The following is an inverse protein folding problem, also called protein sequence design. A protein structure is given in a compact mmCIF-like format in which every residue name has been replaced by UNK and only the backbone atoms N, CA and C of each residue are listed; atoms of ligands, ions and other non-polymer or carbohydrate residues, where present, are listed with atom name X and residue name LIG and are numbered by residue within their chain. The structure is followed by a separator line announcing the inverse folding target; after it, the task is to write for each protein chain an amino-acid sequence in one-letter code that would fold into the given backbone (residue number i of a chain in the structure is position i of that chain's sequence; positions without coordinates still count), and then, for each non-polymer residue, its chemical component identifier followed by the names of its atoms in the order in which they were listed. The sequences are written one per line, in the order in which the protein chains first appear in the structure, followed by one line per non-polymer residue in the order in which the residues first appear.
data_IF_019880734453
#
_entry.id   IF_019880734453
#
_cell.length_a   1.000
_cell.length_b   1.000
_cell.length_c   1.000
_cell.angle_alpha   90.00
_cell.angle_beta   90.00
_cell.angle_gamma   90.00
#
_symmetry.space_group_name_H-M   'P 1'
#
loop_
_entity.id
_entity.type
_entity.pdbx_description
1 polymer ?
#
# COMPACT_ATOMS: atom_id res chain seq x y z
N UNK A 1 3.95 -53.18 25.27
CA UNK A 1 3.85 -51.88 24.96
C UNK A 1 4.08 -51.79 23.56
N UNK A 2 2.83 -50.82 23.58
CA UNK A 2 2.66 -49.96 22.01
C UNK A 2 3.70 -48.79 21.96
N UNK A 3 4.27 -48.72 20.80
CA UNK A 3 5.16 -47.44 20.76
C UNK A 3 4.23 -46.26 20.82
N UNK A 4 4.46 -44.61 20.93
CA UNK A 4 3.96 -44.16 20.92
C UNK A 4 5.19 -43.67 19.54
N UNK A 5 4.05 -43.78 18.78
CA UNK A 5 4.81 -42.64 17.21
C UNK A 5 4.66 -41.52 17.60
N UNK A 6 5.38 -40.44 17.51
CA UNK A 6 5.30 -39.09 17.44
C UNK A 6 4.57 -38.67 16.20
N UNK A 7 3.38 -38.20 15.65
CA UNK A 7 2.95 -37.36 14.74
C UNK A 7 3.37 -36.13 15.52
N UNK A 8 4.41 -35.96 14.84
CA UNK A 8 5.24 -34.62 14.94
C UNK A 8 4.24 -33.53 13.61
N UNK A 9 3.56 -33.07 14.45
CA UNK A 9 2.82 -31.57 13.22
C UNK A 9 3.69 -31.36 12.89
N UNK A 10 4.02 -30.81 11.80
CA UNK A 10 4.21 -30.03 11.35
C UNK A 10 3.55 -28.54 10.85
N UNK A 11 3.53 -27.54 12.05
CA UNK A 11 2.31 -26.70 11.74
C UNK A 11 3.94 -25.86 10.95
N UNK A 12 3.96 -25.81 9.45
CA UNK A 12 3.92 -25.22 8.38
C UNK A 12 4.22 -23.67 8.74
N UNK A 13 4.93 -22.77 9.38
CA UNK A 13 5.04 -21.63 9.35
C UNK A 13 5.41 -21.10 8.20
N UNK A 14 3.84 -20.99 7.50
CA UNK A 14 3.92 -19.58 6.31
C UNK A 14 4.13 -18.83 7.07
N UNK A 15 5.74 -18.36 6.08
CA UNK A 15 6.08 -16.92 5.90
C UNK A 15 4.54 -15.90 5.55
N UNK A 16 4.21 -15.25 6.56
CA UNK A 16 3.61 -14.06 6.36
C UNK A 16 4.35 -13.55 6.20
N UNK A 17 3.99 -12.90 4.84
CA UNK A 17 4.93 -11.46 3.97
C UNK A 17 3.74 -10.55 4.47
N UNK A 18 4.94 -9.34 5.04
CA UNK A 18 4.36 -8.16 5.60
C UNK A 18 5.17 -6.94 5.40
N UNK A 19 5.12 -5.92 4.79
CA UNK A 19 5.52 -4.64 4.28
C UNK A 19 4.89 -3.52 5.30
N UNK A 20 5.94 -2.57 5.00
CA UNK A 20 5.34 -1.18 5.60
C UNK A 20 5.79 0.20 4.66
N UNK A 21 5.32 0.51 4.35
CA UNK A 21 5.67 2.22 3.66
C UNK A 21 6.53 2.95 4.18
N UNK A 22 6.76 2.63 5.41
CA UNK A 22 7.77 3.53 6.45
C UNK A 22 9.09 3.10 6.49
N UNK A 23 9.14 1.81 5.49
CA UNK A 23 10.56 0.85 5.17
C UNK A 23 11.25 0.58 4.44
N UNK A 24 12.09 1.48 3.62
CA UNK A 24 12.45 1.10 2.25
C UNK A 24 13.26 -0.08 1.98
N UNK A 25 12.94 -0.20 0.45
CA UNK A 25 13.25 -1.37 -0.27
C UNK A 25 14.43 -0.99 -1.48
N UNK A 26 14.31 -2.72 -1.69
CA UNK A 26 15.03 -2.39 -3.51
C UNK A 26 14.62 -1.14 -4.36
N UNK A 27 13.20 -0.85 -4.26
CA UNK A 27 12.44 -0.64 -5.21
C UNK A 27 11.87 0.79 -4.47
N UNK A 28 11.62 0.38 -3.47
CA UNK A 28 11.18 1.34 -2.54
C UNK A 28 11.53 2.35 -1.35
N UNK A 29 11.29 4.63 -1.40
CA UNK A 29 11.70 4.78 -1.05
C UNK A 29 10.89 6.01 -0.33
N UNK A 30 9.66 5.69 -0.30
CA UNK A 30 8.69 6.66 -0.33
C UNK A 30 7.95 6.96 1.24
N UNK A 31 8.99 6.88 2.38
CA UNK A 31 8.56 6.70 3.80
C UNK A 31 8.16 8.12 4.53
N UNK A 32 7.57 7.97 5.42
CA UNK A 32 6.94 9.33 6.67
C UNK A 32 8.17 10.54 6.49
N UNK A 33 9.25 10.40 5.92
CA UNK A 33 10.12 11.55 5.50
C UNK A 33 9.88 11.91 4.19
N UNK A 34 8.80 11.47 3.01
CA UNK A 34 8.28 12.24 1.55
C UNK A 34 7.40 13.32 2.48
N UNK A 35 6.48 12.40 3.18
CA UNK A 35 5.11 13.23 3.88
C UNK A 35 5.44 14.42 4.08
N UNK A 36 4.27 15.42 4.01
CA UNK A 36 4.56 16.92 3.83
C UNK A 36 4.75 16.88 5.62
N UNK A 37 5.85 18.10 6.24
CA UNK A 37 5.95 18.55 7.37
C UNK A 37 5.14 19.04 8.32
N UNK A 38 3.30 19.19 7.83
CA UNK A 38 2.84 19.67 8.17
C UNK A 38 1.62 17.84 8.68
N UNK A 39 1.46 17.09 8.11
CA UNK A 39 0.93 15.66 8.65
C UNK A 39 1.60 15.25 9.89
N UNK A 40 0.17 15.22 10.51
CA UNK A 40 -0.04 14.84 12.39
C UNK A 40 1.22 13.03 12.68
N UNK A 41 1.25 13.48 13.83
CA UNK A 41 1.71 12.22 14.39
C UNK A 41 0.92 10.51 14.24
N UNK A 42 -0.50 10.86 14.49
CA UNK A 42 -1.24 10.32 14.04
C UNK A 42 -1.68 9.37 12.91
N UNK A 43 -1.52 10.46 11.90
CA UNK A 43 -1.57 9.86 10.24
C UNK A 43 -0.46 9.41 10.06
N UNK A 44 0.92 9.62 10.60
CA UNK A 44 2.07 9.05 10.18
C UNK A 44 2.00 8.00 10.88
N UNK A 45 1.92 7.46 11.77
CA UNK A 45 1.69 5.97 12.40
C UNK A 45 0.85 5.38 11.96
N UNK A 46 -0.44 6.02 10.99
CA UNK A 46 -1.15 4.83 10.45
C UNK A 46 -0.28 4.58 9.18
N UNK A 47 0.37 5.68 8.40
CA UNK A 47 0.98 5.52 7.11
C UNK A 47 1.78 4.21 7.54
N UNK A 48 2.64 4.05 8.31
CA UNK A 48 3.68 3.10 8.68
C UNK A 48 3.31 2.13 9.42
N UNK A 49 2.09 2.18 9.31
CA UNK A 49 1.35 0.41 9.66
C UNK A 49 1.71 -0.70 8.89
N UNK A 50 1.49 -1.64 9.09
CA UNK A 50 1.90 -2.61 8.68
C UNK A 50 0.65 -3.70 7.53
N UNK A 51 1.30 -3.96 6.53
CA UNK A 51 0.30 -4.84 5.36
C UNK A 51 0.69 -5.62 4.76
N UNK A 52 -0.09 -6.68 5.50
CA UNK A 52 0.12 -7.92 4.80
C UNK A 52 0.40 -8.54 3.48
N UNK A 53 0.86 -8.57 2.91
CA UNK A 53 1.17 -8.53 1.01
C UNK A 53 2.70 -9.22 0.84
N UNK A 54 3.17 -9.83 -0.03
CA UNK A 54 4.34 -9.40 -0.89
C UNK A 54 4.81 -7.71 -1.22
N UNK A 55 6.21 -7.93 -0.32
CA UNK A 55 6.83 -6.65 -0.52
C UNK A 55 6.93 -5.87 -2.36
N UNK A 56 6.85 -7.25 -3.88
CA UNK A 56 6.55 -7.19 -5.11
C UNK A 56 5.54 -6.10 -5.22
N UNK A 57 4.30 -5.81 -4.17
CA UNK A 57 3.68 -5.04 -4.99
C UNK A 57 3.71 -3.54 -4.67
N UNK A 58 5.30 -3.41 -3.93
CA UNK A 58 5.81 -2.11 -3.94
C UNK A 58 6.61 -2.09 -5.26
N UNK A 59 7.06 -3.26 -5.78
CA UNK A 59 7.75 -2.95 -7.04
C UNK A 59 7.16 -2.77 -8.37
N UNK A 60 5.54 -3.44 -8.33
CA UNK A 60 4.56 -3.06 -9.23
C UNK A 60 4.11 -1.84 -8.97
N UNK A 61 3.83 -0.67 -7.96
CA UNK A 61 3.38 0.40 -8.12
C UNK A 61 4.54 0.98 -8.09
N UNK A 62 5.80 1.21 -8.30
CA UNK A 62 7.14 1.65 -8.85
C UNK A 62 7.78 1.46 -9.95
N UNK A 63 6.94 0.36 -10.96
CA UNK A 63 7.35 -0.06 -12.06
C UNK A 63 5.98 0.49 -13.07
N UNK A 64 5.00 0.36 -12.40
CA UNK A 64 3.62 0.68 -13.05
C UNK A 64 3.77 -0.40 -14.56
N UNK A 65 3.19 -0.07 -15.79
CA UNK A 65 3.47 -1.45 -16.50
C UNK A 65 4.70 -1.54 -17.08
N UNK A 66 5.81 -0.73 -17.30
CA UNK A 66 7.40 -0.73 -17.51
C UNK A 66 7.87 -1.89 -17.09
N UNK A 67 7.44 -3.10 -17.50
CA UNK A 67 8.09 -4.37 -16.65
C UNK A 67 9.47 -4.78 -17.13
N UNK A 68 10.05 -3.98 -17.94
CA UNK A 68 11.62 -4.21 -18.35
C UNK A 68 12.45 -3.72 -17.32
N UNK A 69 11.59 -3.40 -16.30
CA UNK A 69 12.35 -2.84 -14.76
C UNK A 69 12.47 -4.26 -13.37
N UNK A 70 11.51 -4.59 -13.81
CA UNK A 70 11.43 -5.85 -12.94
C UNK A 70 12.26 -7.26 -13.60
N UNK A 71 13.62 -7.42 -12.84
CA UNK A 71 14.41 -8.10 -13.63
C UNK A 71 13.95 -9.75 -13.22
N UNK A 72 13.13 -9.56 -11.74
CA UNK A 72 13.08 -11.00 -11.01
C UNK A 72 11.01 -11.26 -10.67
N UNK A 73 10.73 -10.65 -11.83
CA UNK A 73 8.82 -11.09 -11.98
C UNK A 73 8.71 -12.56 -12.21
N UNK A 74 8.28 -13.83 -12.21
CA UNK A 74 7.52 -14.70 -12.48
C UNK A 74 6.16 -14.81 -12.07
N UNK A 75 5.59 -16.44 -12.17
CA UNK A 75 3.91 -16.55 -11.74
C UNK A 75 4.00 -16.67 -10.05
N UNK A 76 4.98 -17.33 -9.79
CA UNK A 76 5.20 -17.84 -8.22
C UNK A 76 5.34 -16.16 -7.46
N UNK A 77 5.79 -15.02 -7.86
CA UNK A 77 6.12 -13.63 -7.16
C UNK A 77 4.84 -13.18 -7.41
N UNK A 78 3.82 -13.39 -8.31
CA UNK A 78 2.42 -13.13 -7.81
C UNK A 78 1.54 -13.58 -7.58
N UNK A 79 2.06 -14.82 -7.41
CA UNK A 79 0.44 -16.39 -6.35
C UNK A 79 1.39 -15.54 -5.26
N UNK A 80 2.02 -15.07 -4.68
CA UNK A 80 2.72 -14.74 -3.60
C UNK A 80 1.93 -13.65 -3.24
N UNK A 81 1.74 -12.61 -3.83
CA UNK A 81 1.07 -11.05 -4.08
C UNK A 81 -0.30 -11.27 -3.93
N UNK A 82 -0.77 -12.03 -4.79
CA UNK A 82 -2.23 -12.30 -5.27
C UNK A 82 -2.56 -12.68 -4.50
N UNK A 83 -3.61 -12.47 -3.10
CA UNK A 83 -3.53 -13.27 -2.37
C UNK A 83 -5.19 -12.44 -1.57
N UNK A 84 -6.10 -13.06 -1.27
CA UNK A 84 -7.58 -12.79 -0.13
C UNK A 84 -6.69 -11.80 0.75
N UNK A 85 -5.29 -12.36 1.77
CA UNK A 85 -4.95 -11.87 2.61
C UNK A 85 -4.16 -10.35 2.28
N UNK A 86 -3.58 -10.27 0.93
CA UNK A 86 -2.96 -9.09 0.98
C UNK A 86 -4.48 -7.93 0.64
N UNK A 87 -4.96 -8.26 -0.51
CA UNK A 87 -6.46 -7.69 -0.97
C UNK A 87 -7.17 -7.04 0.75
N UNK A 88 -7.33 -8.20 1.72
CA UNK A 88 -8.31 -7.77 2.62
C UNK A 88 -7.36 -6.74 4.15
N UNK A 89 -5.74 -6.89 3.90
CA UNK A 89 -5.02 -6.11 4.80
C UNK A 89 -4.19 -4.78 4.51
N UNK A 90 -4.23 -4.74 2.83
CA UNK A 90 -4.85 -3.86 2.18
C UNK A 90 -5.81 -2.80 2.68
N UNK A 91 -6.78 -3.56 2.45
CA UNK A 91 -8.69 -2.25 2.67
C UNK A 91 -8.34 -2.00 4.04
N UNK A 92 -7.74 -2.70 4.70
CA UNK A 92 -7.72 -2.46 6.37
C UNK A 92 -7.00 -1.40 6.54
N UNK A 93 -5.75 -1.53 5.86
CA UNK A 93 -5.11 -0.16 5.63
C UNK A 93 -5.22 0.79 5.05
N UNK A 94 -6.14 0.85 4.25
CA UNK A 94 -6.77 2.00 3.57
C UNK A 94 -7.66 2.60 4.41
N UNK A 95 -8.65 2.05 5.00
CA UNK A 95 -9.67 2.44 5.83
C UNK A 95 -9.06 2.81 7.12
N UNK A 96 -7.98 2.32 7.71
CA UNK A 96 -7.17 3.02 8.81
C UNK A 96 -7.02 4.51 8.71
N UNK A 97 -5.80 4.13 7.27
CA UNK A 97 -5.31 5.65 6.74
C UNK A 97 -6.41 6.39 6.50
N UNK A 98 -7.47 6.44 5.82
CA UNK A 98 -8.87 7.19 5.79
C UNK A 98 -9.29 8.04 6.82
N UNK A 99 -9.70 6.97 7.98
CA UNK A 99 -10.11 6.86 9.44
C UNK A 99 -9.43 8.43 10.06
N UNK A 100 -7.97 7.92 9.79
CA UNK A 100 -6.78 8.39 10.93
C UNK A 100 -6.20 10.12 9.98
N UNK A 101 -6.08 10.02 8.76
CA UNK A 101 -5.34 11.11 7.80
C UNK A 101 -6.52 12.25 7.86
N UNK A 102 -7.73 12.63 7.97
CA UNK A 102 -8.36 12.90 7.62
C UNK A 102 -8.09 14.95 7.90
N UNK A 103 -7.46 14.82 8.26
CA UNK A 103 -7.15 16.58 8.69
C UNK A 103 -6.68 17.02 7.15
N UNK A 104 -6.89 17.75 6.87
CA UNK A 104 -6.40 18.69 5.79
C UNK A 104 -4.71 19.10 5.76
N UNK A 105 -4.12 18.78 6.45
CA UNK A 105 -2.79 18.74 7.21
C UNK A 105 -2.14 17.45 7.06
N UNK A 106 -3.07 16.47 6.93
CA UNK A 106 -2.52 15.34 6.52
C UNK A 106 -1.91 14.89 4.88
N UNK A 107 -1.00 15.01 4.74
CA UNK A 107 -0.94 15.17 2.93
C UNK A 107 0.45 14.30 2.93
N UNK A 108 0.62 13.96 1.35
CA UNK A 108 1.39 13.16 0.96
C UNK A 108 2.12 14.40 -0.44
N UNK A 109 3.22 14.63 -0.28
CA UNK A 109 4.07 15.36 -1.71
C UNK A 109 3.72 14.84 -2.58
N UNK A 110 3.33 15.16 -3.76
CA UNK A 110 3.65 14.61 -5.12
C UNK A 110 4.27 16.06 -6.20
N UNK A 111 4.92 15.67 -7.12
CA UNK A 111 5.55 17.07 -8.02
C UNK A 111 4.39 17.82 -8.47
N UNK A 112 4.54 19.09 -9.52
CA UNK A 112 3.99 19.60 -10.57
C UNK A 112 4.54 19.00 -11.74
N UNK A 113 4.83 17.59 -11.67
CA UNK A 113 4.73 17.19 -13.78
C UNK A 113 6.31 16.80 -13.40
N UNK A 114 6.82 16.54 -14.80
CA UNK A 114 8.13 15.87 -14.65
C UNK A 114 9.40 16.86 -14.41
N UNK A 115 8.83 18.36 -15.34
CA UNK A 115 9.34 19.34 -15.36
C UNK A 115 10.05 20.21 -13.94
N UNK A 116 9.01 20.44 -13.36
CA UNK A 116 8.57 20.62 -11.90
C UNK A 116 9.08 19.74 -10.49
N UNK A 117 9.98 18.95 -10.53
CA UNK A 117 10.51 18.14 -9.81
C UNK A 117 10.67 18.29 -8.04
N UNK A 118 11.08 19.76 -7.87
CA UNK A 118 11.16 20.60 -6.96
C UNK A 118 9.92 21.28 -6.31
N UNK A 119 9.03 21.03 -6.76
CA UNK A 119 7.69 22.02 -6.38
C UNK A 119 6.78 20.77 -6.07
N UNK A 120 6.18 20.69 -4.57
CA UNK A 120 5.65 19.80 -3.81
C UNK A 120 4.25 20.68 -4.32
N UNK A 121 3.00 19.85 -4.90
CA UNK A 121 1.57 19.71 -4.46
C UNK A 121 1.15 18.92 -3.50
N UNK A 122 0.37 18.89 -2.37
CA UNK A 122 0.02 18.16 -1.87
C UNK A 122 -1.46 17.63 -1.80
N UNK A 123 -1.32 15.97 -1.76
CA UNK A 123 -2.57 15.13 -2.15
C UNK A 123 -2.76 14.28 -0.73
N UNK A 124 -4.04 13.61 -0.35
CA UNK A 124 -4.17 13.24 0.74
C UNK A 124 -3.29 11.91 1.09
N UNK A 125 -2.88 11.79 2.10
CA UNK A 125 -1.78 10.23 2.25
C UNK A 125 -2.71 8.94 2.04
N UNK A 126 -4.11 8.79 2.14
CA UNK A 126 -4.91 7.88 1.41
C UNK A 126 -4.73 7.49 0.10
N UNK A 127 -4.17 8.50 -0.91
CA UNK A 127 -4.48 8.37 -2.32
C UNK A 127 -3.14 7.45 -2.32
N UNK A 128 -1.91 7.00 -1.29
CA UNK A 128 -0.75 6.09 -1.70
C UNK A 128 -1.37 4.69 -1.27
N UNK A 129 -2.46 4.48 -0.52
CA UNK A 129 -2.92 3.33 -0.83
C UNK A 129 -4.21 2.90 -1.64
N UNK A 130 -4.62 3.67 -2.19
CA UNK A 130 -5.19 3.37 -3.16
C UNK A 130 -4.82 3.46 -4.60
N UNK A 131 -3.32 4.09 -4.72
CA UNK A 131 -2.48 3.63 -5.90
C UNK A 131 -2.27 1.80 -5.80
N UNK A 132 -2.16 1.56 -4.68
CA UNK A 132 -1.41 -0.16 -4.09
C UNK A 132 -2.88 -0.79 -4.24
N UNK A 133 -4.17 -0.32 -4.29
CA UNK A 133 -5.27 -1.21 -4.52
C UNK A 133 -5.32 -1.32 -5.95
N UNK A 134 -5.33 -0.20 -6.69
CA UNK A 134 -5.35 -0.17 -8.27
C UNK A 134 -4.31 -1.21 -8.80
N UNK A 135 -3.18 -0.91 -8.11
CA UNK A 135 -1.90 -1.78 -8.68
C UNK A 135 -1.93 -3.43 -8.40
N UNK A 136 -2.76 -3.91 -7.14
CA UNK A 136 -2.87 -4.74 -6.94
C UNK A 136 -4.10 -5.59 -7.98
N UNK A 137 -5.18 -5.01 -8.21
CA UNK A 137 -6.28 -5.83 -8.81
C UNK A 137 -5.91 -5.44 -10.12
N UNK A 138 -5.01 -4.45 -10.39
CA UNK A 138 -4.59 -4.33 -11.77
C UNK A 138 -3.28 -5.47 -12.56
N UNK A 139 -2.57 -5.35 -11.39
CA UNK A 139 -1.71 -6.80 -11.79
C UNK A 139 -1.98 -8.41 -11.62
N UNK A 140 -3.03 -8.52 -10.39
CA UNK A 140 -3.70 -9.72 -10.08
C UNK A 140 -4.27 -10.53 -11.09
N UNK A 141 -4.90 -9.22 -12.04
CA UNK A 141 -6.09 -10.19 -12.98
C UNK A 141 -5.53 -11.36 -13.84
N UNK A 142 -6.33 -12.42 -14.24
CA UNK A 142 -5.75 -13.25 -14.68
C UNK A 142 -6.42 -13.14 -16.34
N UNK A 143 -5.62 -13.85 -17.29
CA UNK A 143 -6.50 -14.56 -18.80
C UNK A 143 -7.26 -15.57 -18.37
N UNK A 144 -7.91 -15.86 -19.49
CA UNK A 144 -8.53 -17.25 -19.91
C UNK A 144 -7.69 -18.25 -19.63
N UNK A 145 -6.43 -18.42 -20.11
CA UNK A 145 -5.74 -19.95 -19.62
C UNK A 145 -5.14 -19.81 -18.06
N UNK A 146 -5.13 -19.06 -17.60
CA UNK A 146 -5.18 -18.64 -15.67
C UNK A 146 -3.57 -17.72 -15.61
N UNK A 147 -2.80 -17.58 -17.08
CA UNK A 147 -1.92 -16.52 -16.97
C UNK A 147 -2.16 -15.30 -16.28
N UNK A 148 -0.84 -14.63 -15.40
CA UNK A 148 -1.33 -13.68 -15.00
C UNK A 148 -1.18 -12.46 -16.36
N UNK A 149 -2.47 -10.69 -16.17
CA UNK A 149 -2.56 -10.16 -17.22
C UNK A 149 -0.88 -9.10 -17.81
N UNK A 150 -0.47 -9.00 -16.57
CA UNK A 150 0.38 -8.41 -16.32
C UNK A 150 2.01 -9.26 -16.86
N UNK A 151 1.55 -10.72 -17.06
CA UNK A 151 2.74 -11.37 -17.35
C UNK A 151 2.90 -11.19 -19.24
N UNK A 152 1.82 -11.50 -19.49
CA UNK A 152 1.51 -11.98 -20.84
C UNK A 152 0.97 -10.75 -21.98
N UNK A 153 0.35 -9.86 -21.93
CA UNK A 153 0.27 -8.91 -22.46
C UNK A 153 1.10 -7.78 -23.43
N UNK A 154 0.96 -7.29 -24.38
CA UNK A 154 1.15 -5.80 -24.51
C UNK A 154 0.54 -4.68 -23.88
N UNK A 155 1.43 -3.30 -23.46
CA UNK A 155 1.28 -2.30 -22.83
C UNK A 155 0.15 -1.06 -23.82
N UNK A 156 -0.79 -1.72 -24.87
CA UNK A 156 -1.44 -1.44 -25.91
C UNK A 156 -2.89 -1.71 -25.97
N UNK A 157 -3.86 -0.99 -25.23
CA UNK A 157 -5.22 -1.43 -25.23
C UNK A 157 -5.92 -0.40 -26.24
N UNK A 158 -6.98 -1.07 -27.06
CA UNK A 158 -7.64 -0.08 -28.16
C UNK A 158 -9.29 0.18 -27.30
N UNK A 159 -9.54 1.01 -26.91
CA UNK A 159 -11.32 1.31 -26.35
C UNK A 159 -12.17 0.67 -27.35
N UNK A 160 -12.18 -0.19 -28.44
CA UNK A 160 -13.29 -0.64 -28.86
C UNK A 160 -12.74 -2.14 -29.14
N UNK A 161 -12.29 -2.76 -28.40
CA UNK A 161 -12.07 -4.32 -28.16
C UNK A 161 -12.87 -5.43 -28.52
N UNK A 162 -12.81 -6.75 -28.71
CA UNK A 162 -13.34 -7.47 -28.71
C UNK A 162 -13.80 -8.64 -27.06
N UNK A 163 -14.72 -9.24 -26.94
CA UNK A 163 -15.14 -9.34 -25.84
C UNK A 163 -14.47 -10.82 -25.01
N UNK A 164 -13.69 -11.03 -25.91
CA UNK A 164 -12.68 -12.09 -25.60
C UNK A 164 -11.20 -11.55 -25.06
N UNK A 165 -10.97 -10.73 -25.17
CA UNK A 165 -9.89 -9.75 -24.70
C UNK A 165 -9.65 -9.60 -23.15
N UNK A 166 -10.49 -10.88 -22.25
CA UNK A 166 -10.55 -10.67 -20.76
C UNK A 166 -9.54 -9.91 -20.23
N UNK A 167 -8.38 -9.97 -20.18
CA UNK A 167 -7.40 -9.28 -19.88
C UNK A 167 -7.30 -7.67 -19.96
N UNK A 168 -7.86 -6.95 -21.14
CA UNK A 168 -7.94 -5.36 -21.76
C UNK A 168 -9.14 -5.08 -20.78
N UNK A 169 -10.55 -6.15 -20.85
CA UNK A 169 -11.27 -5.44 -20.07
C UNK A 169 -11.04 -5.71 -18.10
N UNK A 170 -10.35 -6.79 -18.40
CA UNK A 170 -9.59 -6.14 -16.67
C UNK A 170 -8.98 -4.68 -17.06
N UNK A 171 -8.15 -3.89 -17.56
CA UNK A 171 -7.89 -3.01 -17.71
C UNK A 171 -8.72 -1.72 -17.23
N UNK A 172 -9.83 -1.64 -18.60
CA UNK A 172 -10.54 -1.24 -18.38
C UNK A 172 -11.54 -0.86 -17.01
N UNK A 173 -11.96 -2.20 -17.08
CA UNK A 173 -12.75 -2.42 -15.42
C UNK A 173 -11.96 -1.53 -14.07
N UNK A 174 -10.46 -2.32 -13.92
CA UNK A 174 -9.85 -1.44 -12.63
C UNK A 174 -9.62 -0.19 -12.75
N UNK A 175 -9.53 0.21 -14.08
CA UNK A 175 -9.26 2.03 -14.35
C UNK A 175 -10.82 2.41 -14.14
N UNK A 176 -11.62 2.11 -14.03
CA UNK A 176 -13.13 2.76 -14.22
C UNK A 176 -13.34 2.55 -12.44
N UNK A 177 -13.07 1.65 -11.21
CA UNK A 177 -13.58 1.64 -9.84
C UNK A 177 -12.21 1.84 -9.36
N UNK A 178 -11.48 1.65 -9.86
CA UNK A 178 -9.97 2.30 -9.18
C UNK A 178 -9.24 2.94 -10.08
N UNK A 179 -9.84 4.72 -9.79
CA UNK A 179 -9.27 5.98 -10.48
C UNK A 179 -7.76 6.32 -10.49
N UNK A 180 -6.60 5.48 -10.00
CA UNK A 180 -5.38 5.97 -9.64
C UNK A 180 -4.31 5.46 -10.88
N UNK A 181 -5.00 5.29 -12.15
CA UNK A 181 -3.58 4.85 -12.92
C UNK A 181 -3.03 5.66 -13.63
N UNK A 182 -3.67 7.05 -13.24
CA UNK A 182 -3.31 8.28 -13.36
C UNK A 182 -1.80 8.16 -12.74
N UNK A 183 -1.63 7.85 -11.28
CA UNK A 183 -0.59 8.16 -10.26
C UNK A 183 0.62 7.08 -10.81
N UNK A 184 1.92 7.52 -10.29
CA UNK A 184 2.82 7.02 -10.00
C UNK A 184 4.05 7.00 -9.36
N UNK A 185 4.78 6.24 -8.85
CA UNK A 185 6.39 6.71 -8.22
C UNK A 185 7.41 6.52 -9.09
N UNK A 186 7.84 7.43 -9.01
CA UNK A 186 9.19 7.93 -9.72
C UNK A 186 9.00 8.25 -11.58
N UNK A 187 9.95 8.80 -12.10
CA UNK A 187 10.19 9.01 -13.77
C UNK A 187 10.62 8.08 -14.11
N UNK A 188 10.45 7.52 -15.84
CA UNK A 188 11.37 7.50 -16.90
C UNK A 188 11.95 9.05 -17.47
N UNK A 189 12.83 8.82 -17.96
CA UNK A 189 13.00 10.03 -18.40
C UNK A 189 13.80 9.20 -19.76
N UNK A 190 13.70 9.90 -20.93
CA UNK A 190 14.53 9.82 -22.09
C UNK A 190 16.12 9.39 -22.38
N UNK A 191 16.55 8.67 -22.36
CA UNK A 191 18.09 8.42 -22.30
C UNK A 191 18.40 7.39 -20.86
N UNK A 192 17.36 6.76 -20.36
CA UNK A 192 17.60 6.01 -19.37
C UNK A 192 17.91 4.75 -19.89
N UNK A 193 17.44 4.39 -21.04
CA UNK A 193 17.49 3.13 -21.67
C UNK A 193 18.88 2.57 -21.83
N UNK A 194 19.19 1.40 -21.32
CA UNK A 194 20.48 1.05 -20.67
C UNK A 194 20.73 0.80 -19.39
N UNK A 195 20.17 2.29 -18.88
CA UNK A 195 20.91 2.16 -17.34
C UNK A 195 19.72 1.81 -16.29
N UNK A 196 19.08 0.62 -16.26
CA UNK A 196 18.59 -0.15 -15.67
C UNK A 196 18.48 0.33 -14.05
N UNK A 197 18.30 1.14 -13.46
CA UNK A 197 19.01 1.52 -12.54
C UNK A 197 18.65 2.88 -11.84
N UNK A 198 17.94 4.11 -12.89
CA UNK A 198 17.73 5.24 -12.15
C UNK A 198 16.10 5.92 -12.39
N UNK A 199 15.24 4.83 -12.11
CA UNK A 199 14.22 6.35 -12.49
C UNK A 199 14.73 7.06 -10.88
N UNK A 200 13.89 8.58 -11.57
CA UNK A 200 14.35 9.15 -10.10
C UNK A 200 13.26 8.86 -9.29
N UNK A 201 14.15 8.88 -7.91
CA UNK A 201 13.96 7.38 -7.13
C UNK A 201 12.41 7.77 -6.43
N UNK A 202 11.92 6.51 -6.17
CA UNK A 202 10.33 6.27 -6.01
C UNK A 202 9.66 6.95 -4.14
N UNK A 203 10.90 7.84 -3.73
CA UNK A 203 10.17 9.10 -3.02
C UNK A 203 9.38 10.62 -3.91
N UNK A 204 9.83 10.31 -5.10
CA UNK A 204 8.53 10.96 -5.88
C UNK A 204 7.03 10.49 -6.24
N UNK A 205 6.00 11.07 -6.09
CA UNK A 205 4.44 10.86 -5.85
C UNK A 205 4.66 11.82 -7.71
N UNK A 206 4.31 11.37 -8.99
CA UNK A 206 3.67 11.91 -9.80
C UNK A 206 1.96 11.73 -10.29
N UNK A 207 1.61 12.06 -10.54
CA UNK A 207 0.05 12.44 -11.84
C UNK A 207 0.54 12.40 -13.01
N UNK A 208 0.32 11.30 -13.92
CA UNK A 208 0.59 11.11 -15.73
C UNK A 208 -0.85 11.23 -16.27
N UNK A 209 -0.80 12.21 -17.13
CA UNK A 209 -2.33 11.82 -17.55
C UNK A 209 -3.05 11.03 -18.63
N UNK A 210 -3.30 9.99 -17.58
CA UNK A 210 -4.55 8.86 -18.74
C UNK A 210 -5.13 9.25 -18.32
N UNK A 211 -6.52 8.10 -18.65
CA UNK A 211 -7.82 8.69 -18.75
C UNK A 211 -8.38 7.67 -18.39
N UNK A 212 -8.88 7.46 -17.07
CA UNK A 212 -9.75 6.44 -16.23
C UNK A 212 -11.00 5.99 -16.81
N UNK A 213 -11.61 6.97 -17.84
CA UNK A 213 -12.79 6.52 -18.81
C UNK A 213 -12.51 5.63 -19.61
N UNK A 214 -11.00 5.35 -20.53
CA UNK A 214 -11.16 4.57 -21.18
C UNK A 214 -11.08 3.28 -21.56
N UNK A 215 -12.04 2.50 -22.68
CA UNK A 215 -12.57 1.74 -22.75
C UNK A 215 -13.86 1.29 -22.45
N UNK A 216 -14.00 2.13 -20.85
CA UNK A 216 -15.12 1.67 -20.26
C UNK A 216 -16.50 1.17 -20.90
N UNK A 217 -16.87 1.69 -21.94
CA UNK A 217 -18.16 1.82 -22.96
C UNK A 217 -17.84 -0.06 -23.49
N UNK A 218 -16.73 -0.67 -23.94
CA UNK A 218 -16.29 -1.97 -24.19
C UNK A 218 -16.74 -3.07 -23.04
N UNK A 219 -16.56 -1.94 -21.72
CA UNK A 219 -16.72 -3.37 -20.46
C UNK A 219 -18.33 -3.38 -20.19
N UNK A 220 -18.92 -2.18 -20.82
CA UNK A 220 -20.28 -2.18 -20.80
C UNK A 220 -21.43 -3.20 -21.82
N UNK A 221 -20.36 -2.90 -23.43
CA UNK A 221 -20.42 -3.62 -24.73
C UNK A 221 -20.83 -5.60 -24.34
N UNK A 222 -19.89 -5.43 -23.46
CA UNK A 222 -19.16 -6.59 -23.36
C UNK A 222 -20.36 -7.64 -22.17
N UNK A 223 -21.45 -6.91 -21.54
CA UNK A 223 -22.17 -7.33 -20.60
C UNK A 223 -21.85 -6.84 -18.85
N UNK A 224 -21.35 -5.80 -18.81
CA UNK A 224 -21.05 -5.41 -17.23
C UNK A 224 -22.45 -4.50 -17.31
N UNK A 225 -22.69 -4.42 -15.88
CA UNK A 225 -23.69 -3.14 -15.70
C UNK A 225 -23.64 -2.68 -14.15
N UNK A 226 -23.71 -1.32 -14.62
CA UNK A 226 -24.21 -0.68 -13.03
C UNK A 226 -25.03 -1.44 -11.67
N UNK A 227 -25.12 -2.30 -11.98
CA UNK A 227 -26.08 -3.27 -11.19
C UNK A 227 -25.27 -4.65 -10.38
N UNK A 228 -23.97 -5.13 -11.17
CA UNK A 228 -23.30 -5.93 -11.12
C UNK A 228 -22.21 -5.67 -10.08
N UNK A 229 -22.07 -6.34 -8.77
CA UNK A 229 -20.75 -5.90 -7.85
C UNK A 229 -19.65 -6.78 -8.28
N UNK A 230 -19.72 -7.38 -9.24
CA UNK A 230 -18.03 -8.17 -9.72
C UNK A 230 -17.85 -8.19 -11.08
N UNK A 231 -16.69 -7.87 -11.44
CA UNK A 231 -15.73 -7.90 -12.55
C UNK A 231 -16.30 -9.40 -13.69
N UNK A 232 -16.53 -9.08 -15.05
CA UNK A 232 -16.50 -10.22 -16.02
C UNK A 232 -14.97 -11.04 -16.31
N UNK A 233 -14.18 -10.51 -15.55
CA UNK A 233 -12.81 -11.31 -15.63
C UNK A 233 -12.23 -11.77 -13.94
N UNK A 234 -10.90 -12.65 -13.79
CA UNK A 234 -10.36 -13.16 -13.07
C UNK A 234 -9.61 -12.52 -12.49
N UNK A 235 -10.10 -12.03 -11.34
CA UNK A 235 -9.11 -11.14 -10.31
C UNK A 235 -7.72 -11.72 -9.67
N UNK A 236 -7.97 -12.89 -10.03
CA UNK A 236 -6.77 -13.96 -9.74
C UNK A 236 -6.07 -14.15 -8.19
N UNK A 237 -7.22 -13.51 -7.14
CA UNK A 237 -6.60 -13.42 -5.96
C UNK A 237 -7.41 -14.86 -5.54
N UNK A 238 -5.91 -15.37 -4.89
CA UNK A 238 -5.99 -16.44 -4.33
C UNK A 238 -6.41 -16.78 -3.11
N UNK A 239 -7.90 -17.74 -2.91
CA UNK A 239 -8.08 -17.94 -1.08
C UNK A 239 -7.09 -18.46 -0.34
N UNK A 240 -5.81 -17.65 0.03
CA UNK A 240 -4.82 -18.17 1.39
C UNK A 240 -5.90 -18.02 2.26
N UNK A 241 -5.95 -19.23 3.16
CA UNK A 241 -7.10 -19.40 4.52
C UNK A 241 -5.38 -19.15 5.35
N UNK A 242 -5.11 -18.02 6.17
CA UNK A 242 -4.76 -18.08 7.31
C UNK A 242 -5.62 -18.58 8.17
N UNK A 243 -5.08 -19.79 8.43
CA UNK A 243 -6.31 -20.33 9.56
C UNK A 243 -5.42 -20.05 11.01
N UNK A 244 -6.45 -19.02 11.62
CA UNK A 244 -6.11 -18.12 13.04
C UNK A 244 -5.54 -19.53 13.97
N UNK A 245 -4.59 -19.96 14.37
CA UNK A 245 -4.49 -20.45 15.49
C UNK A 245 -4.75 -20.34 17.02
N UNK A 246 -6.32 -20.73 16.83
CA UNK A 246 -7.52 -20.72 17.82
C UNK A 246 -6.92 -20.96 19.40
N UNK A 247 -6.31 -20.24 19.91
CA UNK A 247 -5.93 -20.44 21.47
C UNK A 247 -6.86 -20.34 22.56
N UNK A 248 -7.38 -21.66 22.31
CA UNK A 248 -9.02 -22.64 23.30
C UNK A 248 -8.16 -22.52 24.70
N UNK A 249 -8.08 -21.38 25.67
CA UNK A 249 -7.62 -21.85 26.88
C UNK A 249 -8.53 -22.13 27.46
N UNK A 250 -9.59 -22.93 27.35
CA UNK A 250 -9.98 -23.82 28.37
C UNK A 250 -10.44 -23.38 29.93
N UNK A 251 -10.28 -21.98 30.58
CA UNK A 251 -10.18 -21.78 31.97
C UNK A 251 -11.77 -22.25 32.39
N UNK A 252 -12.13 -23.24 33.26
CA UNK A 252 -13.69 -23.79 33.85
C UNK A 252 -13.33 -23.03 35.61
N UNK A 253 -15.05 -22.90 35.54
CA UNK A 253 -15.72 -22.72 37.00
C UNK A 253 -15.56 -21.43 37.17
N UNK A 254 -16.62 -21.03 37.66
CA UNK A 254 -17.52 -21.38 38.08
C UNK A 254 -19.46 -20.94 38.35
N UNK A 255 -20.54 -21.32 38.09
CA UNK A 255 -21.53 -21.45 37.60
C UNK A 255 -22.44 -20.08 38.70
N UNK A 256 -22.77 -19.39 38.58
CA UNK A 256 -23.92 -18.39 39.40
C UNK A 256 -24.85 -17.78 38.19
N UNK A 257 -26.35 -19.15 38.13
CA UNK A 257 -27.54 -17.91 37.43
C UNK A 257 -28.11 -17.41 38.41
N UNK A 258 -28.70 -15.71 38.27
CA UNK A 258 -29.21 -15.20 38.81
C UNK A 258 -30.04 -14.00 38.09
N UNK A 259 -31.55 -14.15 37.31
CA UNK A 259 -31.94 -13.08 36.80
C UNK A 259 -32.69 -11.86 37.92
N UNK A 260 -32.34 -10.94 37.46
CA UNK A 260 -33.45 -9.59 38.26
C UNK A 260 -33.91 -8.50 37.38
N UNK A 261 -34.52 -8.31 36.45
CA UNK A 261 -34.96 -7.11 36.21
C UNK A 261 -35.64 -6.14 36.87
N UNK A 262 -34.95 -5.07 36.37
CA UNK A 262 -35.86 -3.46 37.45
C UNK A 262 -35.30 -1.93 36.20
N UNK A 263 -36.32 -1.52 36.26
CA UNK A 263 -36.34 0.21 35.34
C UNK A 263 -36.60 0.60 36.81
N UNK A 264 -35.68 2.40 36.01
CA UNK A 264 -35.80 3.22 37.18
C UNK A 264 -35.32 4.41 36.06
N UNK A 265 -36.03 5.55 36.00
CA UNK A 265 -35.69 6.75 34.87
C UNK A 265 -35.67 7.93 36.23
N UNK A 266 -34.88 8.54 35.76
CA UNK A 266 -35.00 10.09 36.20
C UNK A 266 -33.41 10.85 35.89
N UNK A 267 -33.55 12.11 35.27
CA UNK A 267 -33.18 13.60 35.65
C UNK A 267 -32.18 13.77 36.15
N UNK A 268 -30.66 14.18 35.58
CA UNK A 268 -30.63 15.63 35.69
C UNK A 268 -30.05 16.28 36.62
N UNK A 269 -28.25 16.72 36.90
CA UNK A 269 -27.56 18.32 37.04
C UNK A 269 -26.69 18.54 36.63
N UNK A 270 -26.65 19.84 36.31
CA UNK A 270 -25.49 20.43 35.65
C UNK A 270 -25.34 21.72 36.28
N UNK A 271 -24.27 22.61 35.59
CA UNK A 271 -23.67 22.46 36.01
C UNK A 271 -22.27 23.57 37.00
N UNK A 272 -21.01 23.09 36.99
CA UNK A 272 -20.12 23.93 37.59
C UNK A 272 -18.40 23.45 37.57
N UNK A 273 -17.68 24.20 37.43
CA UNK A 273 -16.84 25.54 37.50
C UNK A 273 -15.35 25.57 35.97
N UNK A 274 -15.76 26.97 35.81
CA UNK A 274 -14.19 27.53 35.13
C UNK A 274 -13.18 27.31 35.86
N UNK A 275 -12.27 27.31 35.04
CA UNK A 275 -10.66 27.69 35.22
C UNK A 275 -9.84 28.34 34.11
N UNK A 276 -9.81 29.78 34.06
CA UNK A 276 -9.66 30.18 32.72
C UNK A 276 -8.17 30.57 33.67
N UNK A 277 -6.94 30.36 32.65
CA UNK A 277 -5.49 30.81 32.74
C UNK A 277 -5.27 31.31 31.80
N UNK A 278 -4.49 32.84 31.56
CA UNK A 278 -3.72 33.39 30.34
C UNK A 278 -2.64 33.57 30.70
N UNK A 279 -2.16 33.34 29.21
CA UNK A 279 -0.65 33.86 28.76
C UNK A 279 0.94 33.95 28.92
N UNK A 280 1.77 33.54 28.35
CA UNK A 280 2.75 34.43 28.27
C UNK A 280 3.33 34.24 26.65
N UNK A 281 4.10 35.64 26.60
CA UNK A 281 4.83 35.83 25.12
C UNK A 281 5.79 35.74 24.92
N UNK A 282 6.96 34.41 24.01
CA UNK A 282 7.80 34.35 23.95
C UNK A 282 8.72 34.74 22.44
N UNK A 283 8.91 36.25 22.23
CA UNK A 283 10.07 36.48 21.26
C UNK A 283 11.72 35.95 21.19
N UNK A 284 11.77 35.08 20.89
CA UNK A 284 13.30 34.08 21.15
C UNK A 284 13.76 34.21 19.91
N UNK A 285 14.64 35.19 19.06
CA UNK A 285 15.52 34.54 17.77
C UNK A 285 17.00 34.51 18.97
N UNK A 286 17.68 33.42 17.83
CA UNK A 286 18.90 32.50 17.88
C UNK A 286 19.68 32.58 16.84
N UNK A 287 21.02 33.35 16.43
CA UNK A 287 21.92 32.92 15.83
C UNK A 287 22.88 32.13 16.44
N UNK A 288 23.18 31.31 15.79
CA UNK A 288 24.62 30.34 15.26
C UNK A 288 24.57 29.22 14.03
N UNK A 289 25.37 29.55 13.39
CA UNK A 289 27.14 30.39 13.35
C UNK A 289 27.87 29.72 14.62
N UNK A 290 28.54 28.10 13.90
CA UNK A 290 29.99 27.94 14.02
C UNK A 290 29.96 26.52 13.28
N UNK A 291 30.84 26.64 11.98
CA UNK A 291 32.22 26.91 11.76
C UNK A 291 32.95 25.74 12.41
N UNK A 292 34.10 25.48 11.00
CA UNK A 292 35.38 24.79 10.80
C UNK A 292 35.63 23.97 12.22
N UNK A 293 36.40 22.58 11.69
CA UNK A 293 36.98 22.41 12.40
C UNK A 293 37.80 20.57 12.50
N UNK A 294 38.60 19.76 11.49
CA UNK A 294 39.25 19.04 12.00
C UNK A 294 39.12 17.22 11.96
N UNK A 295 39.06 16.46 11.52
CA UNK A 295 40.79 15.70 11.64
C UNK A 295 40.70 14.47 12.80
N UNK A 296 41.37 13.85 12.50
CA UNK A 296 41.82 12.91 11.49
C UNK A 296 42.48 11.24 11.98
N UNK A 297 42.84 10.48 10.64
CA UNK A 297 43.75 9.12 11.19
C UNK A 297 43.08 8.06 12.06
N UNK A 298 43.87 6.50 12.29
CA UNK A 298 44.99 6.02 11.33
C UNK A 298 45.35 4.08 11.55
N UNK A 299 45.19 3.59 10.54
CA UNK A 299 45.69 2.62 10.60
C UNK A 299 45.44 1.22 11.24
N UNK A 300 45.00 -0.27 11.27
CA UNK A 300 46.11 -1.43 10.29
C UNK A 300 45.42 -2.36 10.20
N UNK A 301 45.81 -3.55 9.88
CA UNK A 301 46.60 -4.00 8.38
C UNK A 301 45.82 -4.59 7.40
N UNK A 302 46.48 -5.12 6.21
CA UNK A 302 47.50 -4.88 5.61
C UNK A 302 48.39 -6.76 5.05
N UNK A 303 48.82 -6.23 3.25
CA UNK A 303 49.27 -6.86 2.78
C UNK A 303 48.89 -8.76 2.49
N UNK A 304 48.99 -9.35 1.57
CA UNK A 304 49.94 -9.88 0.51
C UNK A 304 49.44 -9.21 -0.99
N UNK A 305 50.06 -8.98 -2.03
CA UNK A 305 49.81 -9.33 -3.62
C UNK A 305 50.91 -10.52 -3.77
N UNK A 306 50.10 -10.76 -4.97
CA UNK A 306 50.15 -12.16 -5.58
C UNK A 306 48.83 -12.81 -7.17
#
# INVERSE_FOLDING_TARGET
MPSFLLLLLAIGVVPVWSFSLDTPTKYWNYTTASLSSTTSPECKAAYSAHIDCDDFLLALAVSKEDRWWLQDFDSAVFDRTCTATCQSSLSAYVANVEQTCNKARDAACKTNGPENLGDPVLVPVVTLGHILQYVLMRSCAKDDDGSYCYIGQSNLYYDNGECDWTCALAYFWVCHEYPYDNYQFGIHLPGMEGQRTELIPSSVLLDDSQNSTYGWATVEQCGWTTNDSLPLYNPGMSKRVVEEQSTTNTLAASTATSTATSTATSTATTPAASSTVTADSGTGSIRMHLDTGMAVWILAFGIVVL
#
